data_IF_216228447839
#
_entry.id   IF_216228447839
#
_cell.length_a   1.000
_cell.length_b   1.000
_cell.length_c   1.000
_cell.angle_alpha   90.00
_cell.angle_beta   90.00
_cell.angle_gamma   90.00
#
_symmetry.space_group_name_H-M   'P 1'
#
loop_
_entity.id
_entity.type
_entity.pdbx_description
1 polymer ?
#
# COMPACT_ATOMS: atom_id res chain seq x y z
N UNK A 1 -1.05 5.64 7.90
CA UNK A 1 -2.53 5.39 8.23
C UNK A 1 -4.02 6.76 7.48
N UNK A 2 -3.78 7.96 8.21
CA UNK A 2 -4.82 8.86 7.62
C UNK A 2 -4.99 9.39 5.98
N UNK A 3 -3.58 9.08 5.80
CA UNK A 3 -3.14 9.74 4.30
C UNK A 3 -3.77 8.93 3.44
N UNK A 4 -3.33 6.96 4.10
CA UNK A 4 -4.11 5.88 2.83
C UNK A 4 -5.54 6.31 2.93
N UNK A 5 -6.32 6.53 4.01
CA UNK A 5 -7.63 6.58 3.66
C UNK A 5 -8.03 7.31 2.82
N UNK A 6 -7.78 8.59 3.24
CA UNK A 6 -7.78 9.87 2.24
C UNK A 6 -7.87 9.81 0.61
N UNK A 7 -6.74 9.12 0.79
CA UNK A 7 -6.52 8.53 -0.88
C UNK A 7 -6.92 7.53 -1.42
N UNK A 8 -7.57 6.88 -0.54
CA UNK A 8 -8.95 5.92 -1.06
C UNK A 8 -10.34 6.30 -1.28
N UNK A 9 -10.90 7.72 -0.11
CA UNK A 9 -11.67 8.25 -0.65
C UNK A 9 -11.98 8.63 -1.89
N UNK A 10 -10.57 9.56 -2.12
CA UNK A 10 -10.37 10.37 -2.93
C UNK A 10 -10.28 9.37 -4.49
N UNK A 11 -9.78 8.43 -4.06
CA UNK A 11 -9.57 7.76 -5.52
C UNK A 11 -11.20 7.12 -5.74
N UNK A 12 -11.55 6.57 -4.82
CA UNK A 12 -13.44 5.69 -5.08
C UNK A 12 -14.33 7.62 -5.46
N UNK A 13 -14.25 8.48 -5.16
CA UNK A 13 -14.80 9.74 -5.73
C UNK A 13 -14.64 9.67 -7.43
N UNK A 14 -12.97 9.81 -7.53
CA UNK A 14 -12.78 9.83 -8.94
C UNK A 14 -13.42 8.30 -10.00
N UNK A 15 -12.81 7.51 -9.42
CA UNK A 15 -13.70 6.24 -10.55
C UNK A 15 -14.71 6.22 -10.48
N UNK A 16 -16.27 7.14 -9.65
CA UNK A 16 -17.17 6.66 -9.65
C UNK A 16 -18.01 8.04 -10.64
N UNK A 17 -16.83 9.05 -10.00
CA UNK A 17 -17.54 10.13 -10.96
C UNK A 17 -17.16 9.71 -12.70
N UNK A 18 -15.99 9.32 -12.83
CA UNK A 18 -15.46 8.64 -14.21
C UNK A 18 -16.21 7.87 -14.86
N UNK A 19 -17.26 6.73 -13.81
CA UNK A 19 -17.88 6.02 -14.27
C UNK A 19 -19.55 6.88 -14.24
N UNK A 20 -20.10 7.30 -13.86
CA UNK A 20 -20.89 8.37 -13.82
C UNK A 20 -20.80 9.23 -14.92
N UNK A 21 -19.66 10.01 -15.31
CA UNK A 21 -19.70 10.73 -16.46
C UNK A 21 -19.34 10.21 -17.80
N UNK A 22 -19.31 9.05 -17.45
CA UNK A 22 -19.27 8.22 -19.16
C UNK A 22 -19.88 7.58 -19.50
N UNK A 23 -21.14 7.72 -18.75
CA UNK A 23 -22.28 6.28 -18.84
C UNK A 23 -21.66 4.42 -18.30
N UNK A 24 -20.95 4.75 -18.34
CA UNK A 24 -19.93 3.18 -17.96
C UNK A 24 -19.31 2.92 -19.06
N UNK A 25 -18.85 3.68 -19.91
CA UNK A 25 -17.71 3.54 -20.92
C UNK A 25 -16.83 3.14 -20.73
N UNK A 26 -16.19 3.97 -19.21
CA UNK A 26 -14.90 2.92 -18.87
C UNK A 26 -14.57 1.60 -17.97
N UNK A 27 -15.87 1.03 -17.92
CA UNK A 27 -16.11 -0.06 -16.95
C UNK A 27 -15.37 -1.19 -17.35
N UNK A 28 -14.81 -1.21 -18.84
CA UNK A 28 -13.71 -2.01 -19.14
C UNK A 28 -12.31 -2.44 -18.30
N UNK A 29 -11.80 -0.93 -17.69
CA UNK A 29 -10.85 -0.92 -17.68
C UNK A 29 -10.91 -1.32 -16.03
N UNK A 30 -12.37 -1.26 -15.33
CA UNK A 30 -12.25 -1.66 -13.75
C UNK A 30 -12.42 -3.06 -13.36
N UNK A 31 -12.81 -3.82 -14.77
CA UNK A 31 -13.34 -5.22 -15.11
C UNK A 31 -12.09 -6.25 -14.59
N UNK A 32 -10.94 -5.93 -14.94
CA UNK A 32 -9.86 -6.62 -15.14
C UNK A 32 -8.53 -6.01 -14.03
N UNK A 33 -9.68 -5.44 -13.32
CA UNK A 33 -8.09 -4.88 -12.23
C UNK A 33 -7.56 -6.15 -11.81
N UNK A 34 -7.96 -7.45 -10.95
CA UNK A 34 -7.89 -8.14 -10.19
C UNK A 34 -6.22 -9.30 -10.93
N UNK A 35 -5.95 -9.23 -11.80
CA UNK A 35 -5.10 -9.50 -12.69
C UNK A 35 -4.08 -8.62 -12.21
N UNK A 36 -4.38 -7.22 -12.54
CA UNK A 36 -3.29 -5.95 -11.94
C UNK A 36 -2.62 -5.80 -10.51
N UNK A 37 -3.71 -5.56 -9.98
CA UNK A 37 -3.77 -6.58 -8.48
C UNK A 37 -2.91 -7.31 -7.74
N UNK A 38 -3.29 -8.56 -8.52
CA UNK A 38 -2.26 -9.83 -8.38
C UNK A 38 -0.84 -9.70 -7.88
N UNK A 39 -0.61 -9.34 -9.47
CA UNK A 39 0.53 -8.64 -9.67
C UNK A 39 1.68 -7.78 -9.10
N UNK A 40 0.87 -6.42 -8.69
CA UNK A 40 1.13 -5.58 -7.98
C UNK A 40 1.16 -5.58 -6.21
N UNK A 41 0.23 -6.65 -5.68
CA UNK A 41 0.42 -6.94 -4.09
C UNK A 41 1.59 -8.28 -4.26
N UNK A 42 2.24 -9.04 -5.01
CA UNK A 42 3.29 -10.18 -5.42
C UNK A 42 4.13 -9.31 -5.46
N UNK A 43 4.40 -8.07 -6.20
CA UNK A 43 5.73 -7.42 -6.06
C UNK A 43 5.92 -6.46 -5.06
N UNK A 44 4.70 -5.89 -4.26
CA UNK A 44 4.59 -5.11 -3.40
C UNK A 44 5.03 -6.17 -2.34
N UNK A 45 4.16 -7.35 -1.69
CA UNK A 45 4.41 -8.41 -1.22
C UNK A 45 6.81 -8.77 -0.89
N UNK A 46 6.86 -8.93 -2.10
CA UNK A 46 8.74 -8.93 -2.55
C UNK A 46 8.98 -8.16 -2.13
N UNK A 47 8.74 -6.50 -1.81
CA UNK A 47 9.69 -5.67 -2.25
C UNK A 47 9.73 -5.41 -0.31
N UNK A 48 8.45 -5.55 0.27
CA UNK A 48 7.88 -5.35 2.30
C UNK A 48 8.92 -6.19 2.81
N UNK A 49 9.16 -7.69 2.21
CA UNK A 49 9.79 -8.33 2.79
C UNK A 49 11.54 -8.52 2.56
N UNK A 50 11.78 -7.77 1.35
CA UNK A 50 13.30 -7.39 0.99
C UNK A 50 13.46 -6.21 2.00
N UNK A 51 12.35 -5.10 2.05
CA UNK A 51 12.67 -4.17 2.76
C UNK A 51 13.22 -4.58 4.27
N UNK A 52 11.92 -5.32 4.87
CA UNK A 52 11.91 -5.64 6.24
C UNK A 52 13.57 -6.47 6.55
N UNK A 53 14.10 -6.97 6.22
CA UNK A 53 15.05 -7.41 6.11
C UNK A 53 16.63 -6.84 6.01
N UNK A 54 16.20 -6.00 5.04
CA UNK A 54 17.29 -4.50 5.10
C UNK A 54 17.43 -3.87 6.30
N UNK A 55 16.45 -3.23 6.73
CA UNK A 55 15.85 -2.88 8.08
C UNK A 55 17.04 -3.44 9.51
N UNK A 56 15.98 -4.55 9.36
CA UNK A 56 16.55 -5.81 10.13
C UNK A 56 18.40 -5.57 10.22
N UNK A 57 18.73 -5.66 9.09
CA UNK A 57 20.27 -5.80 8.51
C UNK A 57 20.75 -4.64 8.96
N UNK A 58 19.87 -3.59 8.92
CA UNK A 58 20.89 -2.34 9.39
C UNK A 58 21.02 -1.77 11.12
N UNK A 59 19.84 -2.27 11.56
CA UNK A 59 19.93 -2.39 12.92
C UNK A 59 20.92 -3.26 13.91
N UNK A 60 21.46 -4.24 12.89
CA UNK A 60 22.18 -5.09 13.27
C UNK A 60 23.65 -4.50 13.22
N UNK A 61 23.64 -3.99 12.25
CA UNK A 61 24.98 -3.45 12.01
C UNK A 61 25.27 -1.84 12.61
N UNK A 62 24.52 -1.14 13.23
CA UNK A 62 24.43 0.34 14.08
C UNK A 62 25.82 -0.23 15.18
N UNK A 63 26.99 0.47 14.91
CA UNK A 63 27.74 0.32 15.75
C UNK A 63 27.76 0.25 17.54
N UNK A 64 27.73 -0.52 18.33
CA UNK A 64 27.39 -0.57 19.98
C UNK A 64 28.18 0.03 20.34
N UNK A 65 29.31 0.89 19.93
CA UNK A 65 30.14 1.70 19.84
C UNK A 65 29.05 3.51 20.30
N UNK A 66 28.36 3.71 18.97
CA UNK A 66 26.99 4.59 19.16
C UNK A 66 26.83 4.83 20.58
N UNK A 67 26.51 3.65 20.84
CA UNK A 67 25.71 3.44 22.23
C UNK A 67 26.24 3.89 23.45
N UNK A 68 27.48 4.16 23.39
CA UNK A 68 28.45 4.47 24.30
C UNK A 68 29.01 6.13 24.51
N UNK A 69 28.77 6.25 22.86
CA UNK A 69 29.53 7.62 22.86
C UNK A 69 28.23 8.51 22.68
N UNK A 70 27.16 8.19 22.32
CA UNK A 70 25.94 9.23 22.05
C UNK A 70 24.64 8.75 22.02
N UNK A 71 24.32 8.01 23.16
CA UNK A 71 23.71 6.84 23.34
C UNK A 71 22.07 7.31 23.17
N UNK A 72 21.69 9.42 23.16
CA UNK A 72 20.33 9.66 22.13
C UNK A 72 20.43 9.61 20.90
N UNK A 73 21.49 9.80 19.98
CA UNK A 73 21.49 9.40 18.76
C UNK A 73 21.44 7.91 18.67
N UNK A 74 22.11 7.41 18.89
CA UNK A 74 21.56 5.25 18.94
C UNK A 74 20.41 5.56 19.57
N UNK A 75 19.52 5.80 20.16
CA UNK A 75 18.01 5.71 20.33
C UNK A 75 16.99 6.39 19.39
N UNK A 76 17.50 7.55 18.72
CA UNK A 76 16.59 8.33 17.68
C UNK A 76 16.87 6.91 16.62
N UNK A 77 18.14 6.76 16.28
CA UNK A 77 18.25 5.92 15.19
C UNK A 77 17.36 4.48 15.00
N UNK A 78 17.91 3.81 16.41
CA UNK A 78 17.01 2.70 16.24
C UNK A 78 15.49 2.61 16.31
N UNK A 79 14.90 3.86 17.37
CA UNK A 79 13.27 3.86 17.19
C UNK A 79 12.93 4.04 15.86
N UNK A 80 13.96 5.28 15.45
CA UNK A 80 13.25 5.51 13.72
C UNK A 80 13.06 4.16 12.94
N UNK A 81 14.06 3.25 12.95
CA UNK A 81 14.17 2.13 11.72
C UNK A 81 13.22 1.15 12.60
N UNK A 82 12.70 0.50 13.54
CA UNK A 82 11.85 0.06 14.22
C UNK A 82 10.16 0.72 13.87
N UNK A 83 10.16 2.00 13.47
CA UNK A 83 8.67 2.98 13.18
C UNK A 83 8.55 2.53 11.76
N UNK A 84 9.98 2.60 10.95
CA UNK A 84 10.03 1.68 9.52
C UNK A 84 9.72 0.69 9.36
N UNK A 85 10.11 -0.12 10.71
CA UNK A 85 9.74 -1.76 10.34
C UNK A 85 8.01 -2.14 10.64
N UNK A 86 7.79 -1.25 11.24
CA UNK A 86 6.50 -1.10 12.38
C UNK A 86 5.50 -1.03 11.01
N UNK A 87 5.86 0.32 10.15
CA UNK A 87 4.64 1.19 9.18
C UNK A 87 4.93 -0.30 7.65
N UNK A 88 6.19 -0.79 7.70
CA UNK A 88 6.43 -1.87 6.71
C UNK A 88 5.18 -3.27 6.69
N UNK A 89 4.62 -3.28 8.19
CA UNK A 89 4.33 -4.65 8.35
C UNK A 89 2.38 -3.67 8.35
N UNK A 90 2.61 -2.86 8.69
CA UNK A 90 1.29 -2.09 8.73
C UNK A 90 1.23 -2.11 7.29
N UNK A 91 1.37 -1.59 6.38
CA UNK A 91 1.27 -1.55 5.01
C UNK A 91 0.85 -2.94 4.30
N UNK A 92 1.06 -3.90 4.22
CA UNK A 92 1.13 -5.40 4.23
C UNK A 92 0.04 -5.60 4.62
N UNK A 93 -0.83 -5.20 5.83
CA UNK A 93 -1.62 -6.07 6.08
C UNK A 93 -2.93 -4.85 5.53
N UNK A 94 -2.75 -3.86 5.37
CA UNK A 94 -4.12 -2.89 4.68
C UNK A 94 -3.74 -3.11 3.34
N UNK A 95 -2.59 -3.61 2.65
CA UNK A 95 -2.65 -3.84 1.00
C UNK A 95 -3.42 -5.21 0.92
N UNK A 96 -3.03 -6.67 1.74
CA UNK A 96 -4.22 -7.63 1.89
C UNK A 96 -4.96 -7.44 1.97
N UNK A 97 -5.74 -6.59 3.08
CA UNK A 97 -7.02 -5.91 3.54
C UNK A 97 -8.26 -5.31 2.45
N UNK A 98 -7.03 -4.86 1.68
CA UNK A 98 -7.98 -3.96 0.12
C UNK A 98 -7.62 -4.90 -0.55
N UNK A 99 -7.17 -6.19 -1.10
CA UNK A 99 -7.10 -7.58 -1.95
C UNK A 99 -7.92 -8.03 -1.62
N UNK A 100 -8.91 -8.52 -0.35
CA UNK A 100 -9.98 -9.34 -0.16
C UNK A 100 -10.68 -8.89 -0.28
N UNK A 101 -10.92 -7.49 -0.23
CA UNK A 101 -12.00 -6.23 -0.53
C UNK A 101 -12.36 -6.46 -1.83
N UNK A 102 -11.48 -6.12 -2.60
CA UNK A 102 -11.78 -6.06 -4.61
C UNK A 102 -12.15 -6.88 -4.98
N UNK A 103 -11.73 -7.85 -4.29
CA UNK A 103 -12.11 -9.78 -4.60
C UNK A 103 -13.67 -10.23 -4.49
N UNK A 104 -13.67 -9.53 -3.32
CA UNK A 104 -15.07 -9.81 -2.39
C UNK A 104 -16.39 -9.32 -3.28
N UNK A 105 -16.10 -7.86 -3.54
CA UNK A 105 -16.55 -7.40 -4.12
C UNK A 105 -17.11 -7.40 -5.42
N UNK A 106 -15.87 -8.06 -5.77
CA UNK A 106 -15.87 -8.66 -7.64
C UNK A 106 -16.81 -9.74 -7.31
N UNK A 107 -16.52 -10.69 -6.52
CA UNK A 107 -17.19 -11.93 -6.76
C UNK A 107 -19.34 -11.70 -6.63
N UNK A 108 -19.29 -11.03 -5.75
CA UNK A 108 -20.37 -10.23 -5.42
C UNK A 108 -21.31 -9.54 -6.50
N UNK A 109 -20.30 -8.59 -7.52
CA UNK A 109 -20.99 -8.42 -8.48
C UNK A 109 -20.98 -9.13 -9.93
N UNK A 110 -20.27 -10.19 -9.89
CA UNK A 110 -21.03 -11.38 -10.55
C UNK A 110 -22.17 -12.26 -10.58
N UNK A 111 -22.54 -12.34 -9.52
CA UNK A 111 -23.66 -13.00 -9.08
C UNK A 111 -24.86 -12.73 -9.57
N UNK A 112 -25.12 -13.80 -10.44
CA UNK A 112 -26.66 -13.74 -11.45
C UNK A 112 -27.96 -13.36 -10.50
N UNK A 113 -27.36 -13.00 -9.57
CA UNK A 113 -29.03 -12.38 -8.06
C UNK A 113 -29.00 -10.62 -8.05
N UNK A 114 -27.41 -9.97 -8.67
CA UNK A 114 -27.81 -9.08 -9.04
C UNK A 114 -28.09 -8.00 -9.88
N UNK A 115 -27.63 -8.74 -11.11
CA UNK A 115 -28.32 -8.60 -12.80
C UNK A 115 -29.64 -8.27 -12.95
N UNK A 116 -30.63 -9.03 -11.66
CA UNK A 116 -31.90 -8.65 -12.10
C UNK A 116 -32.37 -7.90 -11.47
N UNK A 117 -31.97 -7.10 -10.55
CA UNK A 117 -32.55 -5.77 -9.65
C UNK A 117 -32.01 -4.89 -10.62
N UNK A 118 -33.39 -3.81 -11.07
CA UNK A 118 -33.21 -2.46 -11.97
C UNK A 118 -32.55 -1.54 -10.87
N UNK A 119 -31.68 -1.66 -10.03
CA UNK A 119 -30.53 -1.18 -9.19
C UNK A 119 -29.07 -1.37 -9.89
N UNK A 120 -29.12 -2.41 -10.94
CA UNK A 120 -28.16 -3.39 -10.87
C UNK A 120 -26.75 -1.94 -11.45
N UNK A 121 -27.37 -1.40 -12.29
CA UNK A 121 -26.23 -0.35 -12.82
C UNK A 121 -25.50 0.40 -11.58
N UNK A 122 -26.29 0.73 -10.99
CA UNK A 122 -25.61 1.82 -9.78
C UNK A 122 -24.99 0.80 -8.76
N UNK A 123 -25.44 0.03 -8.67
CA UNK A 123 -24.50 -1.40 -7.53
C UNK A 123 -23.15 -1.64 -8.52
N UNK A 124 -23.37 -1.58 -9.57
CA UNK A 124 -22.03 -1.92 -10.63
C UNK A 124 -21.32 -1.41 -10.61
N UNK A 125 -21.64 -0.18 -10.78
CA UNK A 125 -21.03 0.93 -10.95
C UNK A 125 -20.02 1.38 -9.27
N UNK A 126 -20.75 1.13 -8.54
CA UNK A 126 -20.29 1.13 -7.36
C UNK A 126 -18.93 -0.03 -6.65
N UNK A 127 -19.02 -0.87 -6.90
CA UNK A 127 -17.89 -2.21 -7.13
C UNK A 127 -17.22 -1.98 -7.56
N UNK A 128 -17.23 -1.38 -9.18
CA UNK A 128 -16.01 -0.84 -9.84
C UNK A 128 -15.67 -0.12 -9.61
N UNK A 129 -16.22 0.93 -8.70
CA UNK A 129 -15.21 1.94 -8.00
C UNK A 129 -14.53 1.80 -6.75
N UNK A 130 -14.76 1.09 -5.99
CA UNK A 130 -14.10 0.34 -4.74
C UNK A 130 -12.81 -0.60 -5.43
N UNK A 131 -13.32 -1.20 -6.56
CA UNK A 131 -11.79 -2.30 -7.37
C UNK A 131 -10.62 -0.86 -7.87
N UNK A 132 -11.59 -0.24 -8.32
CA UNK A 132 -10.45 1.27 -8.74
C UNK A 132 -9.74 2.09 -7.48
N UNK A 133 -10.23 2.29 -6.92
CA UNK A 133 -10.06 2.65 -5.10
C UNK A 133 -8.57 1.61 -5.04
N UNK A 134 -9.18 0.12 -4.97
CA UNK A 134 -8.39 -0.75 -4.23
C UNK A 134 -7.16 -0.20 -5.07
N UNK A 135 -6.91 -0.67 -6.41
CA UNK A 135 -5.83 -0.62 -7.29
C UNK A 135 -5.24 0.68 -7.11
N UNK A 136 -5.49 1.76 -7.28
CA UNK A 136 -4.81 3.33 -7.25
C UNK A 136 -4.28 3.54 -6.08
N UNK A 137 -5.18 2.86 -4.80
CA UNK A 137 -4.63 2.82 -2.91
C UNK A 137 -3.16 1.96 -2.97
N UNK A 138 -3.03 0.82 -3.93
CA UNK A 138 -1.99 -0.17 -3.80
C UNK A 138 -1.04 0.78 -4.44
N UNK A 139 -1.14 1.29 -5.61
CA UNK A 139 -0.20 1.86 -6.22
C UNK A 139 0.41 3.05 -5.48
N UNK A 140 -0.29 3.70 -4.77
CA UNK A 140 0.24 5.04 -3.73
C UNK A 140 1.00 4.46 -2.63
N UNK A 141 0.50 3.47 -1.75
CA UNK A 141 1.65 2.49 -0.93
C UNK A 141 3.00 1.96 -1.48
N UNK A 142 2.83 1.51 -2.86
CA UNK A 142 3.95 1.04 -3.42
C UNK A 142 4.94 2.37 -3.53
N UNK A 143 4.40 3.43 -3.83
CA UNK A 143 5.25 4.76 -4.01
C UNK A 143 6.11 4.65 -2.70
N UNK A 144 4.81 5.02 -1.34
CA UNK A 144 5.14 5.10 -0.14
C UNK A 144 6.45 4.28 0.33
N UNK A 145 6.28 3.37 0.22
CA UNK A 145 7.43 2.39 0.48
C UNK A 145 8.38 2.06 0.25
N UNK A 146 8.56 2.75 -1.76
CA UNK A 146 9.76 3.25 -1.81
C UNK A 146 10.65 3.84 -1.58
N UNK A 147 9.85 5.20 -1.19
CA UNK A 147 9.93 6.50 -0.91
C UNK A 147 10.89 6.15 0.89
N UNK A 148 10.17 5.08 1.63
CA UNK A 148 10.66 4.61 2.76
C UNK A 148 12.15 4.19 2.99
N UNK A 149 11.97 2.83 1.68
CA UNK A 149 13.19 2.46 1.23
C UNK A 149 14.59 3.49 1.05
N UNK A 150 14.07 4.48 0.55
CA UNK A 150 15.56 5.46 0.43
C UNK A 150 16.36 6.26 1.50
N UNK A 151 15.01 6.60 2.26
CA UNK A 151 14.96 6.79 3.79
C UNK A 151 15.92 5.75 4.50
N UNK A 152 15.22 4.70 4.50
CA UNK A 152 16.03 3.87 5.59
C UNK A 152 18.09 3.59 4.35
N UNK A 153 18.07 4.09 3.36
CA UNK A 153 19.22 3.83 2.34
C UNK A 153 20.15 5.19 3.27
N UNK A 154 19.29 6.37 3.51
CA UNK A 154 19.84 7.67 3.55
C UNK A 154 20.09 7.82 4.94
N UNK A 155 19.43 7.07 6.35
CA UNK A 155 19.82 6.71 7.77
C UNK A 155 21.26 5.80 7.77
N UNK A 156 20.95 4.58 6.29
CA UNK A 156 22.72 4.03 6.82
C UNK A 156 23.83 5.03 6.54
N UNK A 157 23.76 4.91 5.27
CA UNK A 157 24.75 6.20 5.17
C UNK A 157 25.01 7.17 5.99
N UNK A 158 24.70 7.65 6.49
CA UNK A 158 24.35 8.87 7.58
C UNK A 158 25.06 7.31 9.12
N UNK A 159 24.63 6.62 9.42
CA UNK A 159 25.19 5.59 10.68
C UNK A 159 26.71 5.25 10.14
N UNK A 160 26.76 4.79 9.08
CA UNK A 160 28.20 4.39 8.21
C UNK A 160 29.46 5.59 8.62
N UNK A 161 29.25 6.88 8.25
CA UNK A 161 29.80 8.41 8.13
C UNK A 161 30.13 8.35 9.94
N UNK A 162 29.38 8.25 11.09
CA UNK A 162 29.41 8.43 12.53
C UNK A 162 29.84 7.22 13.11
N UNK A 163 30.03 5.80 12.22
CA UNK A 163 30.51 4.11 13.01
C UNK A 163 31.88 4.73 12.71
N UNK A 164 33.27 5.38 11.60
CA UNK A 164 34.31 6.22 12.04
C UNK A 164 35.00 6.76 12.84
#
# INVERSE_FOLDING_TARGET
>A
MLRLLFVFVTSFGLSFLSLWGTAGEVSPLFSNINAVLFVLCTLFGALSLAFFNYVEGVMKDVPKKLKLKSPKVYLVVVDALTELKREVILNVVVVVMLLVLAYVLGALAEMAFMQRLACAEFWAWGALSVRGACLLTVLVVMFVQAAGFVTANKLRAEVSMYGE
#
